data_IF_261315740404
#
_entry.id   IF_261315740404
#
_cell.length_a   1.000
_cell.length_b   1.000
_cell.length_c   1.000
_cell.angle_alpha   90.00
_cell.angle_beta   90.00
_cell.angle_gamma   90.00
#
_symmetry.space_group_name_H-M   'P 1'
#
loop_
_entity.id
_entity.type
_entity.pdbx_description
1 polymer ?
#
# COMPACT_ATOMS: atom_id res chain seq x y z
N UNK A 1 -17.26 9.83 8.45
CA UNK A 1 -16.09 8.69 8.23
C UNK A 1 -16.37 7.06 8.06
N UNK A 2 -16.11 6.40 7.14
CA UNK A 2 -16.81 5.14 6.49
C UNK A 2 -15.19 4.34 6.18
N UNK A 3 -15.38 3.19 7.02
CA UNK A 3 -14.43 2.04 7.06
C UNK A 3 -14.29 1.44 5.82
N UNK A 4 -13.45 1.07 4.44
CA UNK A 4 -13.40 0.93 3.34
C UNK A 4 -13.01 -0.76 3.12
N UNK A 5 -11.56 -0.47 4.04
CA UNK A 5 -10.91 -1.72 4.05
C UNK A 5 -10.22 -1.60 5.16
N UNK A 6 -10.13 -3.06 6.02
CA UNK A 6 -9.05 -2.76 6.87
C UNK A 6 -8.79 -4.66 6.80
N UNK A 7 -7.21 -4.36 6.38
CA UNK A 7 -6.88 -5.90 5.93
C UNK A 7 -4.78 -5.32 6.70
N UNK A 8 -3.77 -6.66 6.56
CA UNK A 8 -2.87 -6.84 7.29
C UNK A 8 -2.03 -5.64 6.75
N UNK A 9 -2.36 -5.67 5.19
CA UNK A 9 -0.99 -4.54 4.81
C UNK A 9 -1.55 -3.13 4.24
N UNK A 10 -3.35 -2.89 4.12
CA UNK A 10 -3.40 -1.66 4.11
C UNK A 10 -5.11 -1.35 4.39
N UNK A 11 -5.19 -0.18 5.21
CA UNK A 11 -6.34 0.14 5.62
C UNK A 11 -6.86 1.61 4.60
N UNK A 12 -8.08 1.21 4.85
CA UNK A 12 -8.52 2.47 3.42
C UNK A 12 -10.09 2.84 4.29
N UNK A 13 -10.06 4.43 4.04
CA UNK A 13 -10.92 5.37 5.07
C UNK A 13 -11.78 6.19 4.17
N UNK A 14 -12.59 6.22 4.23
CA UNK A 14 -13.47 7.60 3.59
C UNK A 14 -13.71 8.54 4.67
N UNK A 15 -13.04 9.68 4.57
CA UNK A 15 -13.29 10.66 5.48
C UNK A 15 -13.86 11.21 5.12
N UNK A 16 -14.44 11.71 3.89
CA UNK A 16 -15.80 12.22 3.55
C UNK A 16 -15.72 12.16 1.82
N UNK A 17 -17.01 12.35 1.42
CA UNK A 17 -16.61 12.15 -0.19
C UNK A 17 -15.61 12.84 -0.82
N UNK A 18 -14.84 12.30 -1.53
CA UNK A 18 -13.87 12.95 -2.39
C UNK A 18 -12.43 12.85 -1.51
N UNK A 19 -12.12 12.16 -0.63
CA UNK A 19 -11.68 12.72 0.60
C UNK A 19 -11.02 11.09 1.53
N UNK A 20 -10.12 10.48 1.11
CA UNK A 20 -9.46 9.03 1.55
C UNK A 20 -8.28 9.20 2.21
N UNK A 21 -8.19 8.38 3.52
CA UNK A 21 -6.83 8.09 4.51
C UNK A 21 -6.55 6.35 3.56
N UNK A 22 -5.28 6.65 3.44
CA UNK A 22 -4.84 5.02 3.33
C UNK A 22 -3.75 4.81 4.23
N UNK A 23 -3.81 4.09 5.23
CA UNK A 23 -2.64 3.78 5.79
C UNK A 23 -2.06 1.99 5.29
N UNK A 24 -0.80 2.44 4.84
CA UNK A 24 0.35 1.27 4.58
C UNK A 24 0.93 1.05 5.62
N UNK A 25 0.76 -0.33 6.03
CA UNK A 25 1.18 -1.13 7.46
C UNK A 25 2.59 -2.44 6.86
N UNK A 26 3.22 -1.89 6.00
CA UNK A 26 4.38 -2.48 5.45
C UNK A 26 5.49 -1.64 4.95
N UNK A 27 6.45 -2.53 4.74
CA UNK A 27 8.07 -1.90 4.47
C UNK A 27 8.24 -2.75 3.45
N UNK A 28 9.22 -2.29 2.76
CA UNK A 28 10.21 -2.90 1.69
C UNK A 28 10.60 -4.72 2.18
N UNK A 29 10.44 -5.64 1.28
CA UNK A 29 10.75 -7.00 1.61
C UNK A 29 12.04 -7.15 1.38
N UNK A 30 13.12 -7.39 2.11
CA UNK A 30 14.69 -7.62 1.78
C UNK A 30 14.69 -8.61 1.07
N UNK A 31 15.77 -8.52 -0.29
CA UNK A 31 16.25 -9.56 -0.78
C UNK A 31 17.58 -9.81 -0.45
N UNK A 32 18.49 -10.91 -0.28
CA UNK A 32 19.81 -10.69 0.55
C UNK A 32 20.24 -10.09 -1.12
N UNK A 33 20.97 -9.32 -1.57
CA UNK A 33 21.75 -9.04 -3.11
C UNK A 33 21.68 -8.10 -3.68
N UNK A 34 20.15 -7.86 -3.46
CA UNK A 34 19.41 -7.30 -4.30
C UNK A 34 18.95 -5.54 -3.39
N UNK A 35 19.21 -4.96 -3.93
CA UNK A 35 18.94 -3.13 -3.32
C UNK A 35 17.42 -2.61 -3.78
N UNK A 36 16.99 -3.48 -4.57
CA UNK A 36 15.44 -2.97 -5.43
C UNK A 36 14.87 -3.63 -6.39
N UNK A 37 14.57 -4.50 -5.65
CA UNK A 37 13.91 -5.94 -6.25
C UNK A 37 12.44 -5.36 -7.07
N UNK A 38 12.07 -5.47 -8.23
CA UNK A 38 11.03 -5.48 -9.32
C UNK A 38 10.83 -6.55 -9.35
N UNK A 39 9.00 -7.51 -9.30
CA UNK A 39 8.71 -8.22 -10.11
C UNK A 39 8.39 -7.61 -11.38
N UNK A 40 9.45 -7.75 -12.54
CA UNK A 40 9.12 -7.17 -13.94
C UNK A 40 7.65 -7.86 -14.78
N UNK A 41 7.78 -8.13 -15.82
CA UNK A 41 6.50 -8.77 -16.57
C UNK A 41 5.28 -7.97 -16.50
N UNK A 42 4.66 -8.83 -17.90
CA UNK A 42 3.02 -7.94 -18.18
C UNK A 42 2.08 -7.50 -17.29
N UNK A 43 2.56 -8.25 -15.94
CA UNK A 43 1.24 -8.27 -14.98
C UNK A 43 0.13 -9.32 -14.88
N UNK A 44 0.41 -10.34 -16.06
CA UNK A 44 -0.66 -11.75 -15.51
C UNK A 44 -0.22 -12.58 -14.82
N UNK A 45 0.79 -12.30 -14.01
CA UNK A 45 1.00 -13.12 -12.95
C UNK A 45 0.91 -12.58 -11.37
N UNK A 46 0.28 -11.03 -11.21
CA UNK A 46 -0.08 -10.50 -10.21
C UNK A 46 -2.03 -10.24 -10.65
N UNK A 47 -2.80 -10.30 -9.45
CA UNK A 47 -3.70 -9.44 -9.09
C UNK A 47 -3.91 -8.67 -7.52
N UNK A 48 -5.24 -7.73 -7.98
CA UNK A 48 -5.32 -6.81 -6.91
C UNK A 48 -5.30 -7.88 -5.53
N UNK A 49 -4.73 -7.14 -4.13
CA UNK A 49 -4.70 -8.16 -3.49
C UNK A 49 -6.31 -8.29 -2.58
N UNK A 50 -6.25 -6.61 -2.68
CA UNK A 50 -7.82 -7.03 -2.31
C UNK A 50 -8.87 -6.01 -2.96
N UNK A 51 -10.12 -5.88 -3.25
CA UNK A 51 -11.00 -4.95 -4.18
C UNK A 51 -11.14 -3.67 -3.36
N UNK A 52 -11.05 -3.63 -2.50
CA UNK A 52 -10.95 -2.17 -1.69
C UNK A 52 -10.08 -1.50 -1.34
N UNK A 53 -8.73 -2.27 -1.71
CA UNK A 53 -6.98 -1.59 -1.72
C UNK A 53 -7.12 -0.55 -2.70
N UNK A 54 -6.25 -0.07 -2.51
CA UNK A 54 -5.04 0.38 -3.75
C UNK A 54 -4.62 -0.52 -5.13
N UNK A 55 -4.73 0.00 -6.30
CA UNK A 55 -4.99 -1.17 -7.50
C UNK A 55 -3.32 -1.44 -7.43
N UNK A 56 -2.48 -0.58 -6.92
CA UNK A 56 -1.08 -0.88 -6.25
C UNK A 56 -0.63 -1.89 -5.60
N UNK A 57 -1.54 -2.33 -4.88
CA UNK A 57 -1.29 -3.39 -3.80
C UNK A 57 -1.59 -4.53 -4.53
N UNK A 58 -0.54 -5.95 -4.78
CA UNK A 58 -1.01 -6.59 -5.79
C UNK A 58 -0.63 -8.31 -4.89
N UNK A 59 -0.74 -8.99 -5.57
CA UNK A 59 -0.56 -10.77 -4.88
C UNK A 59 -0.47 -11.05 -6.00
N UNK A 60 1.21 -12.05 -5.74
CA UNK A 60 1.43 -13.25 -6.98
C UNK A 60 1.03 -14.27 -7.20
N UNK A 61 0.45 -14.43 -8.21
CA UNK A 61 -0.57 -16.19 -8.56
C UNK A 61 0.23 -17.24 -8.55
N UNK A 62 1.88 -16.66 -9.25
CA UNK A 62 2.70 -17.92 -8.77
C UNK A 62 4.09 -17.44 -8.60
N UNK A 63 5.08 -18.37 -8.52
CA UNK A 63 6.14 -17.99 -8.27
C UNK A 63 6.61 -16.89 -8.98
N UNK A 64 8.00 -15.88 -9.12
CA UNK A 64 8.66 -15.06 -9.62
C UNK A 64 9.83 -15.55 -9.12
N UNK A 65 10.60 -15.89 -10.41
CA UNK A 65 11.97 -16.01 -10.54
C UNK A 65 12.39 -14.40 -11.22
N UNK A 66 13.61 -13.83 -11.15
CA UNK A 66 14.43 -13.15 -11.45
C UNK A 66 15.93 -13.64 -12.16
N UNK A 67 16.00 -13.92 -13.61
CA UNK A 67 17.22 -14.38 -13.71
C UNK A 67 18.64 -13.72 -13.55
N UNK A 68 19.51 -13.99 -13.09
CA UNK A 68 20.99 -13.66 -12.58
C UNK A 68 20.96 -12.73 -14.19
N UNK A 69 21.22 -11.58 -14.04
CA UNK A 69 22.05 -10.50 -15.20
C UNK A 69 23.06 -9.53 -14.63
N UNK A 70 23.66 -8.99 -15.39
CA UNK A 70 25.18 -8.39 -15.27
C UNK A 70 24.71 -7.76 -14.34
N UNK A 71 23.55 -6.54 -13.99
CA UNK A 71 24.23 -5.66 -12.64
C UNK A 71 23.26 -6.18 -11.39
N UNK A 72 22.46 -7.64 -11.23
CA UNK A 72 21.68 -8.24 -10.49
C UNK A 72 22.11 -9.83 -10.21
N UNK A 73 22.65 -10.26 -9.31
CA UNK A 73 22.25 -11.96 -8.68
C UNK A 73 20.58 -12.52 -9.32
N UNK A 74 20.78 -13.73 -8.93
CA UNK A 74 19.62 -14.36 -9.20
C UNK A 74 18.74 -14.34 -7.88
N UNK A 75 17.54 -13.96 -8.01
CA UNK A 75 16.53 -14.10 -7.19
C UNK A 75 14.95 -14.47 -7.46
N UNK A 76 14.30 -14.70 -6.17
CA UNK A 76 13.20 -15.26 -6.36
C UNK A 76 12.34 -15.07 -5.32
N UNK A 77 10.82 -14.83 -5.17
CA UNK A 77 9.77 -14.07 -4.57
C UNK A 77 8.94 -15.18 -4.94
N UNK A 78 8.63 -15.79 -4.02
CA UNK A 78 6.94 -16.97 -3.71
C UNK A 78 5.76 -16.44 -4.08
N UNK A 79 4.52 -17.45 -4.87
CA UNK A 79 3.66 -17.05 -5.08
C UNK A 79 2.85 -16.77 -3.72
N UNK A 80 1.92 -15.69 -3.05
CA UNK A 80 0.98 -14.81 -2.24
C UNK A 80 1.82 -13.92 -1.93
N UNK A 81 3.07 -13.84 -2.14
CA UNK A 81 3.91 -12.41 -1.64
C UNK A 81 3.07 -11.19 -2.41
N UNK A 82 2.91 -10.22 -1.48
CA UNK A 82 2.31 -9.23 -1.65
C UNK A 82 3.07 -7.90 -2.24
N UNK A 83 2.92 -7.43 -3.46
CA UNK A 83 3.77 -5.92 -3.90
C UNK A 83 2.91 -4.86 -3.76
N UNK A 84 3.87 -4.02 -3.56
CA UNK A 84 3.56 -2.50 -3.66
C UNK A 84 4.08 -1.62 -5.05
N UNK A 85 3.44 -1.54 -5.82
CA UNK A 85 4.59 -0.80 -7.34
C UNK A 85 4.92 -2.20 -7.64
N UNK A 86 5.17 -3.53 -7.88
CA UNK A 86 5.42 -4.17 -8.25
C UNK A 86 6.78 -4.31 -7.35
N UNK A 87 7.16 -4.13 -6.16
CA UNK A 87 8.07 -4.14 -5.48
C UNK A 87 7.55 -4.89 -4.43
N UNK A 88 8.47 -6.53 -4.10
CA UNK A 88 8.00 -7.04 -2.82
C UNK A 88 8.02 -6.47 -1.14
N UNK A 89 6.44 -6.41 -0.53
CA UNK A 89 6.78 -5.96 0.69
C UNK A 89 6.17 -7.27 1.43
N UNK A 90 6.37 -7.05 2.94
CA UNK A 90 6.16 -7.35 4.07
C UNK A 90 5.66 -6.47 4.92
N UNK A 91 4.65 -7.19 6.10
CA UNK A 91 3.53 -6.94 6.75
C UNK A 91 4.37 -6.17 8.29
N UNK A 92 4.43 -4.97 8.59
CA UNK A 92 5.38 -3.99 9.78
C UNK A 92 3.94 -4.22 11.03
N UNK A 93 4.75 -4.35 12.04
CA UNK A 93 3.47 -3.71 13.44
C UNK A 93 4.15 -3.06 13.63
N UNK A 94 5.27 -2.45 13.37
CA UNK A 94 5.91 -1.26 14.00
C UNK A 94 5.27 0.15 13.65
N UNK A 95 4.60 0.76 14.00
CA UNK A 95 3.64 1.69 13.50
C UNK A 95 4.52 3.34 13.09
N UNK A 96 5.47 3.07 13.68
CA UNK A 96 6.46 4.16 12.83
C UNK A 96 7.13 4.18 11.63
N UNK A 97 6.91 3.04 10.78
CA UNK A 97 7.26 2.66 10.06
C UNK A 97 6.04 2.73 9.14
N UNK A 98 5.07 2.55 9.63
CA UNK A 98 3.41 2.76 8.64
C UNK A 98 3.74 4.23 8.02
N UNK A 99 3.05 4.07 6.58
CA UNK A 99 3.10 5.32 5.95
C UNK A 99 1.12 6.28 5.72
N UNK A 100 0.90 6.93 5.97
CA UNK A 100 -0.80 7.63 6.21
C UNK A 100 -0.45 8.53 5.12
N UNK A 101 -1.20 8.69 3.86
CA UNK A 101 -1.28 9.37 2.52
C UNK A 101 -3.05 9.63 2.59
N UNK A 102 -3.42 11.56 2.51
CA UNK A 102 -4.55 11.88 2.23
C UNK A 102 -4.37 12.20 0.77
N UNK A 103 -5.98 11.12 -0.14
CA UNK A 103 -6.14 11.48 -1.33
C UNK A 103 -7.09 12.37 -1.62
N UNK A 104 -7.01 13.00 -2.36
CA UNK A 104 -8.25 14.15 -2.67
C UNK A 104 -8.64 13.58 -3.96
N UNK A 105 -10.06 13.59 -4.32
CA UNK A 105 -10.44 14.62 -5.68
C UNK A 105 -10.55 15.83 -5.89
N UNK A 106 -10.31 16.40 -6.77
CA UNK A 106 -9.77 18.40 -7.33
C UNK A 106 -9.75 18.63 -5.56
N UNK A 107 -10.67 19.55 -5.15
CA UNK A 107 -10.70 20.35 -4.40
C UNK A 107 -11.54 20.33 -3.03
N UNK A 108 -11.96 18.66 -2.90
CA UNK A 108 -12.95 18.20 -1.68
C UNK A 108 -12.09 18.17 -0.40
N UNK A 109 -11.13 18.45 -0.46
CA UNK A 109 -10.23 18.66 1.03
C UNK A 109 -10.29 20.06 1.71
N UNK A 110 -11.39 20.64 1.73
CA UNK A 110 -11.90 22.22 1.58
C UNK A 110 -12.97 22.25 1.99
N UNK A 111 -13.57 23.50 3.31
CA UNK A 111 -14.54 23.95 3.65
C UNK A 111 -14.33 25.29 4.42
N UNK A 112 -15.74 25.14 5.33
CA UNK A 112 -15.14 25.89 6.49
C UNK A 112 -14.01 25.69 7.82
N UNK A 113 -13.63 26.49 8.56
CA UNK A 113 -13.08 26.23 9.80
C UNK A 113 -13.84 25.07 10.48
N UNK A 114 -14.89 25.11 10.66
CA UNK A 114 -15.74 23.64 11.35
C UNK A 114 -15.13 22.65 10.81
N UNK A 115 -15.70 22.61 9.61
CA UNK A 115 -15.48 21.05 8.36
C UNK A 115 -14.57 20.79 8.27
N UNK A 116 -13.28 21.47 8.26
CA UNK A 116 -11.78 21.04 7.76
C UNK A 116 -11.15 21.06 9.66
N UNK A 117 -11.72 21.46 10.67
CA UNK A 117 -11.21 20.59 11.93
C UNK A 117 -12.15 19.43 12.18
N UNK A 118 -13.14 19.06 11.52
CA UNK A 118 -13.78 17.65 11.92
C UNK A 118 -13.09 16.81 10.69
N UNK A 119 -12.77 17.40 9.98
CA UNK A 119 -11.82 16.35 8.54
C UNK A 119 -10.65 15.89 9.44
N UNK A 120 -10.33 17.31 10.07
CA UNK A 120 -8.49 16.81 10.69
C UNK A 120 -9.00 15.32 12.33
N UNK A 121 -9.67 16.06 12.90
CA UNK A 121 -10.35 15.10 13.55
C UNK A 121 -10.21 13.47 13.72
N UNK A 122 -11.19 13.61 12.69
CA UNK A 122 -11.54 12.14 12.09
C UNK A 122 -10.03 11.30 11.65
N UNK A 123 -9.28 12.49 11.18
CA UNK A 123 -7.79 11.73 10.02
C UNK A 123 -7.03 11.29 11.63
N UNK A 124 -6.92 12.39 12.39
CA UNK A 124 -6.50 11.87 14.03
C UNK A 124 -6.62 10.64 14.95
N UNK A 125 -8.06 10.84 14.67
CA UNK A 125 -8.51 9.40 15.37
C UNK A 125 -8.11 8.30 14.58
N UNK A 126 -8.08 8.41 13.45
CA UNK A 126 -7.35 6.66 13.18
C UNK A 126 -6.02 6.74 13.16
N UNK A 127 -5.08 7.86 12.78
CA UNK A 127 -3.79 7.91 13.17
C UNK A 127 -3.16 7.50 14.72
N UNK A 128 -4.28 7.59 15.45
CA UNK A 128 -3.85 7.57 17.05
C UNK A 128 -4.45 6.22 17.95
N UNK A 129 -5.51 5.61 17.00
CA UNK A 129 -5.95 4.32 17.11
C UNK A 129 -5.39 3.38 17.01
#
# INVERSE_FOLDING_TARGET
MEVLAQTEYQDMYRIKDGVLLVVNKFTRMEIPGVDFPLVSGDGKNRRKYNKNCQDALQILKKDFVHEKSWMEDKWQVSAGTVLYHRQPIQVTTDKSKWKYEIKTTGTMFSGTSAEMMDILREIEGVING
#
